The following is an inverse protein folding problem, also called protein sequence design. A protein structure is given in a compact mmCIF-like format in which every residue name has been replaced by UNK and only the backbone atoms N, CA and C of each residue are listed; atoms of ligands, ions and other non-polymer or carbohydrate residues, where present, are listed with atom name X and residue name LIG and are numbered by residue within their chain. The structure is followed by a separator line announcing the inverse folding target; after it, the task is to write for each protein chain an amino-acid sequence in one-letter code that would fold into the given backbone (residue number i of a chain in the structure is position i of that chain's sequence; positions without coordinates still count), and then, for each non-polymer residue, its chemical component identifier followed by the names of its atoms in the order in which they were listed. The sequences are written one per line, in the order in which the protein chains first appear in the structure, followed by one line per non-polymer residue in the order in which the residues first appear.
data_IF_963192776692
#
_entry.id   IF_963192776692
#
_cell.length_a   1.000
_cell.length_b   1.000
_cell.length_c   1.000
_cell.angle_alpha   90.00
_cell.angle_beta   90.00
_cell.angle_gamma   90.00
#
_symmetry.space_group_name_H-M   'P 1'
#
loop_
_entity.id
_entity.type
_entity.pdbx_description
1 polymer ?
#
# COMPACT_ATOMS: atom_id res chain seq x y z
N UNK A 1 15.38 -18.02 15.87
CA UNK A 1 17.00 -19.15 15.64
C UNK A 1 16.93 -18.67 13.94
N UNK A 2 18.48 -18.39 13.42
CA UNK A 2 18.58 -18.45 12.68
C UNK A 2 20.20 -17.76 11.93
N UNK A 3 20.97 -18.28 12.97
CA UNK A 3 22.53 -17.52 13.04
C UNK A 3 23.09 -17.49 11.24
N UNK A 4 23.76 -16.77 10.99
CA UNK A 4 25.15 -17.04 10.80
C UNK A 4 24.79 -17.16 8.86
N UNK A 5 25.21 -15.77 8.29
CA UNK A 5 26.20 -15.56 6.99
C UNK A 5 26.29 -14.25 6.99
N UNK A 6 27.45 -13.85 7.60
CA UNK A 6 28.91 -12.80 7.33
C UNK A 6 30.36 -13.55 6.92
N UNK A 7 30.13 -13.36 5.86
CA UNK A 7 31.81 -13.21 4.77
C UNK A 7 31.36 -13.49 3.59
N UNK A 8 31.93 -12.42 2.82
CA UNK A 8 32.77 -11.96 1.77
C UNK A 8 33.01 -10.59 1.53
N UNK A 9 33.97 -9.58 1.96
CA UNK A 9 34.57 -8.60 1.11
C UNK A 9 35.32 -8.52 0.03
N UNK A 10 34.57 -7.20 -0.59
CA UNK A 10 34.43 -6.33 -1.53
C UNK A 10 35.23 -6.85 -3.02
N UNK A 11 35.44 -6.61 -4.23
CA UNK A 11 35.66 -4.68 -4.35
C UNK A 11 34.53 -3.92 -5.36
N UNK A 12 34.64 -2.64 -5.19
CA UNK A 12 34.84 -2.12 -6.33
C UNK A 12 34.80 -2.38 -7.59
N UNK A 13 34.37 -1.31 -8.85
CA UNK A 13 34.76 -1.69 -10.14
C UNK A 13 33.05 -2.62 -10.62
N UNK A 14 32.66 -1.43 -11.87
CA UNK A 14 33.18 -0.50 -12.95
C UNK A 14 31.95 0.12 -13.47
N UNK A 15 32.27 1.16 -13.98
CA UNK A 15 31.42 2.05 -14.32
C UNK A 15 30.26 1.53 -16.00
N UNK A 16 29.65 2.33 -15.71
CA UNK A 16 28.17 2.34 -16.27
C UNK A 16 28.07 3.73 -17.31
N UNK A 17 28.60 3.82 -17.97
CA UNK A 17 28.19 5.11 -18.90
C UNK A 17 26.45 5.33 -18.82
N UNK A 18 26.02 6.88 -17.99
CA UNK A 18 25.35 7.54 -17.86
C UNK A 18 25.40 7.89 -19.53
N UNK A 19 24.30 6.94 -20.25
CA UNK A 19 24.22 7.43 -21.74
C UNK A 19 23.06 8.19 -21.89
N UNK A 20 23.20 9.02 -21.54
CA UNK A 20 21.85 10.61 -22.21
C UNK A 20 22.19 10.09 -23.44
N UNK A 21 21.11 9.35 -23.59
CA UNK A 21 20.75 9.39 -25.37
C UNK A 21 19.23 9.38 -25.11
N UNK A 22 18.33 10.14 -25.01
CA UNK A 22 16.80 9.90 -25.97
C UNK A 22 15.91 11.33 -25.18
N UNK A 23 15.77 12.40 -25.25
CA UNK A 23 14.38 12.73 -25.22
C UNK A 23 13.51 12.36 -26.22
N UNK A 24 12.98 11.30 -25.76
CA UNK A 24 11.38 10.78 -26.04
C UNK A 24 11.13 10.71 -24.70
N UNK A 25 10.35 12.02 -24.03
CA UNK A 25 8.80 12.17 -24.53
C UNK A 25 8.43 11.08 -25.10
N UNK A 26 8.44 10.04 -24.38
CA UNK A 26 7.49 9.11 -23.90
C UNK A 26 6.70 9.70 -23.39
N UNK A 27 5.87 11.04 -24.31
CA UNK A 27 3.82 10.77 -23.47
C UNK A 27 3.47 9.43 -23.52
N UNK A 28 3.63 8.83 -21.98
CA UNK A 28 2.35 7.59 -21.83
C UNK A 28 1.44 8.51 -22.21
N UNK A 29 0.86 7.82 -23.22
CA UNK A 29 -0.47 7.61 -24.03
C UNK A 29 -1.29 6.79 -22.49
N UNK A 30 -1.64 8.33 -22.45
CA UNK A 30 -2.11 8.52 -20.49
C UNK A 30 -3.60 7.35 -21.62
N UNK A 31 -3.24 6.27 -20.89
CA UNK A 31 -4.18 5.05 -21.24
C UNK A 31 -5.25 5.58 -20.31
N UNK A 32 -6.85 6.37 -20.61
CA UNK A 32 -7.83 6.84 -20.34
C UNK A 32 -7.80 6.29 -18.90
N UNK A 33 -7.71 6.98 -17.75
CA UNK A 33 -7.49 6.39 -16.70
C UNK A 33 -8.77 6.31 -16.49
N UNK A 34 -9.44 4.67 -16.53
CA UNK A 34 -10.13 4.33 -16.10
C UNK A 34 -11.22 5.12 -15.07
N UNK A 35 -11.74 5.96 -14.90
CA UNK A 35 -12.16 6.76 -14.18
C UNK A 35 -13.17 5.40 -13.45
N UNK A 36 -12.64 5.38 -12.22
CA UNK A 36 -12.96 4.64 -10.79
C UNK A 36 -14.45 4.26 -10.92
N UNK A 37 -15.32 3.23 -11.42
CA UNK A 37 -16.67 3.22 -11.35
C UNK A 37 -16.73 3.69 -9.68
N UNK A 38 -18.31 4.24 -9.95
CA UNK A 38 -18.27 4.96 -8.23
C UNK A 38 -18.66 3.44 -7.22
N UNK A 39 -18.26 2.09 -7.44
CA UNK A 39 -18.30 1.00 -6.73
C UNK A 39 -16.95 1.03 -6.16
N UNK A 40 -15.47 1.27 -7.28
CA UNK A 40 -14.09 1.10 -7.07
C UNK A 40 -13.62 2.16 -5.93
N UNK A 41 -14.56 3.64 -6.59
CA UNK A 41 -13.64 4.54 -6.08
C UNK A 41 -14.90 4.75 -4.38
N UNK A 42 -15.47 3.70 -3.43
CA UNK A 42 -16.39 3.68 -2.61
C UNK A 42 -15.43 2.60 -1.98
N UNK A 43 -14.91 1.96 -2.37
CA UNK A 43 -14.23 0.48 -2.17
C UNK A 43 -12.92 1.42 -1.45
N UNK A 44 -12.43 1.76 -2.59
CA UNK A 44 -11.32 2.75 -1.78
C UNK A 44 -11.24 3.51 -0.74
N UNK A 45 -12.04 4.26 -0.81
CA UNK A 45 -12.65 5.23 0.16
C UNK A 45 -12.61 4.28 1.71
N UNK A 46 -13.25 3.32 1.75
CA UNK A 46 -13.22 2.50 2.76
C UNK A 46 -12.16 1.80 3.34
N UNK A 47 -11.26 1.70 2.16
CA UNK A 47 -9.90 1.24 2.88
C UNK A 47 -9.67 2.09 3.43
N UNK A 48 -9.68 3.17 2.20
CA UNK A 48 -8.61 4.55 3.27
C UNK A 48 -9.10 4.57 4.77
N UNK A 49 -10.10 4.95 4.81
CA UNK A 49 -10.65 5.17 6.28
C UNK A 49 -10.69 4.44 7.29
N UNK A 50 -11.18 2.79 7.09
CA UNK A 50 -10.72 2.17 7.96
C UNK A 50 -8.96 1.50 8.29
N UNK A 51 -8.09 2.11 7.13
CA UNK A 51 -6.85 1.77 7.44
C UNK A 51 -6.21 2.77 8.06
N UNK A 52 -6.86 4.60 8.24
CA UNK A 52 -6.30 5.08 9.37
C UNK A 52 -7.16 4.82 10.24
N UNK A 53 -7.78 4.69 10.47
CA UNK A 53 -8.41 4.40 12.08
C UNK A 53 -7.52 3.48 12.37
N UNK A 54 -7.61 2.31 11.59
CA UNK A 54 -6.70 1.05 12.28
C UNK A 54 -5.16 1.57 12.85
N UNK A 55 -4.68 2.07 11.86
CA UNK A 55 -2.87 2.74 12.24
C UNK A 55 -3.19 3.99 13.41
N UNK A 56 -3.85 4.63 13.09
CA UNK A 56 -4.57 5.09 14.82
C UNK A 56 -4.32 4.87 16.04
N UNK A 57 -5.48 3.39 15.50
CA UNK A 57 -5.53 2.66 17.23
C UNK A 57 -4.02 2.43 18.00
N UNK A 58 -4.23 2.10 19.22
CA UNK A 58 -3.27 1.89 20.20
C UNK A 58 -3.16 0.30 20.06
N UNK A 59 -2.10 -0.16 20.51
CA UNK A 59 -2.37 -2.05 20.65
C UNK A 59 -3.30 -2.11 21.19
N UNK A 60 -3.28 -1.82 22.50
CA UNK A 60 -4.50 -1.97 23.35
C UNK A 60 -6.26 -2.04 22.62
N UNK A 61 -6.38 -1.12 21.98
CA UNK A 61 -7.50 -0.82 20.92
C UNK A 61 -7.80 -1.92 19.90
N UNK A 62 -6.50 -2.44 19.01
CA UNK A 62 -6.08 -3.69 18.13
C UNK A 62 -6.80 -4.82 18.81
N UNK A 63 -6.33 -5.06 20.09
CA UNK A 63 -6.43 -5.70 20.69
C UNK A 63 -8.03 -6.31 20.62
N UNK A 64 -8.75 -5.53 21.32
CA UNK A 64 -10.05 -5.09 21.62
C UNK A 64 -10.78 -5.12 20.32
N UNK A 65 -10.96 -4.58 19.25
CA UNK A 65 -11.45 -4.22 17.98
C UNK A 65 -10.96 -5.55 17.12
N UNK A 66 -10.07 -6.12 16.95
CA UNK A 66 -9.81 -7.39 16.31
C UNK A 66 -8.49 -7.48 16.25
N UNK A 67 -7.52 -8.64 16.76
CA UNK A 67 -5.59 -8.11 16.65
C UNK A 67 -5.64 -8.05 14.99
N UNK A 68 -6.27 -8.82 14.25
CA UNK A 68 -5.22 -8.95 12.80
C UNK A 68 -6.56 -7.71 12.07
N UNK A 69 -5.36 -7.45 11.08
CA UNK A 69 -6.03 -5.94 10.18
C UNK A 69 -7.25 -6.80 9.45
N UNK A 70 -7.32 -7.98 8.83
CA UNK A 70 -8.57 -8.65 8.03
C UNK A 70 -9.78 -8.59 8.81
N UNK A 71 -10.09 -8.91 10.34
CA UNK A 71 -10.87 -9.19 11.20
C UNK A 71 -11.76 -7.15 12.07
N UNK A 72 -10.57 -6.61 12.15
CA UNK A 72 -11.01 -5.03 11.95
C UNK A 72 -11.70 -4.67 10.83
N UNK A 73 -11.18 -4.68 9.67
CA UNK A 73 -11.34 -4.44 8.32
C UNK A 73 -12.87 -4.95 7.74
N UNK A 74 -12.96 -5.97 8.28
CA UNK A 74 -14.45 -6.39 8.00
C UNK A 74 -15.59 -6.06 8.74
N UNK A 75 -15.48 -6.30 10.10
CA UNK A 75 -16.40 -5.01 11.50
C UNK A 75 -16.18 -3.88 10.49
N UNK A 76 -15.38 -2.52 10.38
CA UNK A 76 -15.48 -1.46 9.84
C UNK A 76 -15.96 -1.32 8.55
N UNK A 77 -15.82 -2.00 7.69
CA UNK A 77 -17.24 -2.13 6.31
C UNK A 77 -18.39 -2.48 6.92
N UNK A 78 -18.37 -3.54 7.89
CA UNK A 78 -19.78 -3.39 7.76
C UNK A 78 -20.30 -2.49 8.42
N UNK A 79 -19.82 -1.76 9.53
CA UNK A 79 -20.28 -0.50 9.61
C UNK A 79 -20.23 0.52 9.02
N UNK A 80 -19.71 0.80 8.19
CA UNK A 80 -19.77 1.90 7.40
C UNK A 80 -21.07 1.24 6.37
N UNK A 81 -20.97 0.18 5.97
CA UNK A 81 -22.41 -0.50 5.35
C UNK A 81 -23.81 0.20 6.43
N UNK A 82 -24.01 0.22 7.04
CA UNK A 82 -24.96 0.19 8.00
C UNK A 82 -25.20 1.50 8.39
N UNK A 83 -23.97 2.48 8.39
CA UNK A 83 -24.50 4.15 8.47
C UNK A 83 -24.54 4.46 7.15
N UNK A 84 -24.34 4.06 6.01
CA UNK A 84 -24.91 4.82 4.70
C UNK A 84 -26.24 4.30 4.13
N UNK A 85 -27.11 2.89 4.89
CA UNK A 85 -28.10 2.66 4.31
C UNK A 85 -29.48 3.86 5.41
#
# INVERSE_FOLDING_TARGET
MFAGLLLLASPLLLTSPFVASGALAQAAAAKPAKEFSVGQSAARERQKKCGAEWRALSVADKAAQGPKWPQYYSKCVKRLKQMKA
#
